data_IF_315788867412
#
_entry.id   IF_315788867412
#
_cell.length_a   1.000
_cell.length_b   1.000
_cell.length_c   1.000
_cell.angle_alpha   90.00
_cell.angle_beta   90.00
_cell.angle_gamma   90.00
#
_symmetry.space_group_name_H-M   'P 1'
#
loop_
_entity.id
_entity.type
_entity.pdbx_description
1 polymer ?
#
# COMPACT_ATOMS: atom_id res chain seq x y z
N UNK A 1 0.94 -4.58 -9.08
CA UNK A 1 0.29 -3.85 -7.97
C UNK A 1 0.29 -2.59 -8.60
N UNK A 2 -0.63 -1.60 -8.06
CA UNK A 2 -0.89 0.23 -9.05
C UNK A 2 0.17 0.82 -7.83
N UNK A 3 0.81 1.90 -8.11
CA UNK A 3 1.20 2.59 -7.18
C UNK A 3 0.79 3.51 -6.35
N UNK A 4 0.59 3.92 -4.71
CA UNK A 4 0.18 4.40 -4.28
C UNK A 4 -0.06 5.65 -4.99
N UNK A 5 1.47 6.11 -4.89
CA UNK A 5 1.20 7.83 -5.55
C UNK A 5 0.69 8.09 -7.38
N UNK A 6 0.84 7.23 -7.66
CA UNK A 6 -0.18 7.23 -8.92
C UNK A 6 -1.39 7.66 -8.64
N UNK A 7 -1.87 6.94 -7.60
CA UNK A 7 -3.40 6.56 -7.35
C UNK A 7 -4.05 7.75 -6.48
N UNK A 8 -3.11 8.68 -6.18
CA UNK A 8 -3.11 9.92 -5.03
C UNK A 8 -2.80 11.11 -6.05
N UNK A 9 -1.93 11.41 -7.14
CA UNK A 9 -1.50 12.19 -7.60
C UNK A 9 -2.44 12.26 -9.01
N UNK A 10 -2.84 11.34 -9.43
CA UNK A 10 -3.71 11.27 -10.53
C UNK A 10 -4.61 9.83 -10.89
N UNK A 11 -5.83 10.44 -9.90
CA UNK A 11 -7.12 9.27 -9.85
C UNK A 11 -7.61 9.03 -10.86
N UNK A 12 -8.01 10.33 -11.74
CA UNK A 12 -8.86 10.46 -12.99
C UNK A 12 -7.79 9.52 -14.19
N UNK A 13 -7.02 9.61 -13.89
CA UNK A 13 -5.79 8.93 -15.10
C UNK A 13 -6.22 7.39 -14.50
N UNK A 14 -6.02 7.11 -13.72
CA UNK A 14 -6.12 5.57 -13.01
C UNK A 14 -7.36 5.13 -13.23
N UNK A 15 -8.41 6.05 -13.11
CA UNK A 15 -9.84 5.51 -13.14
C UNK A 15 -10.04 5.35 -14.96
N UNK A 16 -9.73 5.77 -15.66
CA UNK A 16 -10.20 6.06 -16.93
C UNK A 16 -8.94 4.62 -17.61
N UNK A 17 -8.03 4.14 -16.88
CA UNK A 17 -6.97 3.28 -17.58
C UNK A 17 -7.79 1.96 -16.59
N UNK A 18 -8.49 1.94 -15.97
CA UNK A 18 -9.03 0.82 -15.38
C UNK A 18 -10.43 0.31 -16.03
N UNK A 19 -10.97 1.38 -16.18
CA UNK A 19 -12.14 1.59 -17.31
C UNK A 19 -12.31 0.56 -18.21
N UNK A 20 -11.22 0.52 -18.74
CA UNK A 20 -10.68 -0.24 -19.84
C UNK A 20 -11.02 -1.57 -20.18
N UNK A 21 -11.03 -2.21 -18.90
CA UNK A 21 -11.13 -3.67 -18.36
C UNK A 21 -12.65 -3.90 -18.32
N UNK A 22 -13.42 -3.10 -18.50
CA UNK A 22 -15.10 -2.97 -18.60
C UNK A 22 -15.59 -3.31 -16.97
N UNK A 23 -14.57 -3.21 -16.08
CA UNK A 23 -15.26 -2.94 -14.82
C UNK A 23 -15.23 -2.02 -14.25
N UNK A 24 -15.97 -1.64 -13.18
CA UNK A 24 -15.45 -0.18 -12.22
C UNK A 24 -15.52 -0.59 -10.97
N UNK A 25 -14.33 0.29 -10.57
CA UNK A 25 -13.82 -0.25 -9.43
C UNK A 25 -13.31 1.46 -8.61
N UNK A 26 -13.97 1.55 -7.22
CA UNK A 26 -13.88 2.75 -6.41
C UNK A 26 -12.23 3.66 -6.16
N UNK A 27 -11.72 3.94 -7.48
CA UNK A 27 -10.52 4.64 -7.24
C UNK A 27 -10.79 6.16 -6.85
N UNK A 28 -12.20 7.11 -6.55
CA UNK A 28 -12.22 7.86 -5.49
C UNK A 28 -11.93 7.36 -3.89
N UNK A 29 -12.70 6.05 -3.70
CA UNK A 29 -12.22 5.79 -1.75
C UNK A 29 -10.88 5.79 -1.83
N UNK A 30 -10.24 4.54 -3.02
CA UNK A 30 -8.79 4.85 -2.60
C UNK A 30 -8.15 5.66 -2.59
N UNK A 31 -8.32 6.58 -3.53
CA UNK A 31 -7.81 7.94 -3.13
C UNK A 31 -7.67 8.55 -2.03
N UNK A 32 -8.86 8.74 -1.71
CA UNK A 32 -9.40 9.26 -0.17
C UNK A 32 -8.62 8.76 0.80
N UNK A 33 -8.01 7.33 0.95
CA UNK A 33 -7.53 6.18 1.76
C UNK A 33 -5.90 6.98 1.81
N UNK A 34 -5.42 7.30 0.34
CA UNK A 34 -4.03 7.34 0.26
C UNK A 34 -3.97 8.97 0.67
N UNK A 35 -4.64 10.01 0.60
CA UNK A 35 -4.20 11.42 1.19
C UNK A 35 -4.69 10.92 2.41
N UNK A 36 -5.90 10.29 3.25
CA UNK A 36 -6.01 10.51 4.42
C UNK A 36 -4.20 10.16 5.13
N UNK A 37 -3.44 8.79 4.46
CA UNK A 37 -2.33 8.06 5.21
C UNK A 37 -1.39 9.20 5.08
N UNK A 38 -1.50 10.12 3.62
CA UNK A 38 -0.40 11.33 3.53
C UNK A 38 -0.12 12.13 5.16
N UNK A 39 -1.54 12.42 4.95
CA UNK A 39 -1.50 13.32 6.10
C UNK A 39 -1.26 12.93 7.46
N UNK A 40 -1.67 12.07 7.63
CA UNK A 40 -0.85 11.22 8.87
C UNK A 40 0.38 10.73 8.87
N UNK A 41 0.96 10.91 7.68
CA UNK A 41 2.69 10.65 7.82
C UNK A 41 3.56 11.93 8.44
N UNK A 42 2.25 12.99 7.47
CA UNK A 42 2.79 14.20 7.78
C UNK A 42 3.00 15.09 9.47
N UNK A 43 1.50 14.71 10.34
CA UNK A 43 1.25 14.86 11.62
C UNK A 43 2.51 13.80 12.54
N UNK A 44 2.87 12.45 12.08
CA UNK A 44 3.83 12.07 13.01
C UNK A 44 5.27 12.82 12.62
N UNK A 45 5.62 13.09 11.03
CA UNK A 45 6.76 13.36 10.90
C UNK A 45 6.42 14.86 11.85
N UNK A 46 5.79 15.69 12.02
CA UNK A 46 5.67 17.04 12.57
C UNK A 46 6.03 16.43 13.80
N UNK A 47 5.36 15.96 14.62
CA UNK A 47 4.99 15.51 15.70
C UNK A 47 6.64 15.24 16.06
N UNK A 48 6.89 13.97 15.87
CA UNK A 48 8.71 13.75 16.15
C UNK A 48 9.52 14.82 15.65
N UNK A 49 9.74 15.57 14.79
CA UNK A 49 10.59 16.83 14.90
C UNK A 49 10.31 17.64 16.27
N UNK A 50 9.00 18.30 16.70
CA UNK A 50 8.79 19.01 17.32
C UNK A 50 9.60 17.90 19.21
N UNK A 51 9.30 16.80 19.47
CA UNK A 51 9.74 16.16 20.11
C UNK A 51 11.13 16.24 20.31
N UNK A 52 11.90 15.85 18.71
CA UNK A 52 13.08 16.24 18.89
C UNK A 52 14.09 17.75 19.74
N UNK A 53 13.00 18.51 18.93
CA UNK A 53 13.35 19.97 19.47
C UNK A 53 13.58 20.12 20.89
N UNK A 54 12.22 19.62 21.40
CA UNK A 54 11.83 19.89 23.44
C UNK A 54 13.09 18.83 24.05
N UNK A 55 13.32 17.66 23.58
CA UNK A 55 13.93 16.40 24.11
C UNK A 55 15.47 17.47 24.25
N UNK A 56 15.67 18.07 23.19
CA UNK A 56 17.24 19.07 23.27
C UNK A 56 16.82 20.37 24.10
N UNK A 57 16.11 20.98 23.97
CA UNK A 57 15.77 22.12 25.31
C UNK A 57 16.03 21.46 26.91
N UNK A 58 15.24 19.97 26.83
CA UNK A 58 15.22 19.27 28.44
C UNK A 58 16.78 19.07 28.16
N UNK A 59 17.61 18.70 27.31
CA UNK A 59 18.54 18.20 28.56
C UNK A 59 19.54 19.52 28.05
N UNK A 60 19.31 20.42 27.56
CA UNK A 60 20.05 21.92 28.06
C UNK A 60 19.88 22.67 29.08
N UNK A 61 18.74 22.51 30.00
CA UNK A 61 17.96 22.74 31.19
C UNK A 61 18.92 21.87 32.17
N UNK A 62 18.78 20.26 32.00
CA UNK A 62 19.10 19.33 32.71
C UNK A 62 20.60 19.99 33.02
N UNK A 63 21.40 20.28 32.01
CA UNK A 63 23.55 20.85 32.14
C UNK A 63 23.16 22.06 32.87
N UNK A 64 21.76 23.28 32.41
CA UNK A 64 22.43 24.79 33.06
C UNK A 64 21.48 24.49 34.52
N UNK A 65 20.87 23.93 35.00
CA UNK A 65 19.79 23.82 36.51
C UNK A 65 20.62 22.79 36.91
N UNK A 66 21.15 23.31 38.24
CA UNK A 66 21.66 22.20 39.27
C UNK A 66 21.03 21.59 39.92
N UNK A 67 19.54 22.38 39.88
CA UNK A 67 18.43 21.50 40.19
C UNK A 67 17.29 21.09 39.33
N UNK A 68 17.57 19.66 39.21
CA UNK A 68 16.75 18.58 38.27
C UNK A 68 14.76 18.63 38.51
N UNK A 69 14.61 19.51 39.25
CA UNK A 69 13.40 19.18 40.12
C UNK A 69 12.66 20.18 39.74
N UNK A 70 13.35 21.58 39.02
CA UNK A 70 12.41 22.35 38.73
C UNK A 70 10.75 22.42 37.99
N UNK A 71 9.65 22.98 38.70
CA UNK A 71 7.99 22.71 37.91
C UNK A 71 8.38 23.41 36.29
N UNK A 72 9.41 23.78 36.04
CA UNK A 72 9.04 24.14 34.39
C UNK A 72 9.97 22.92 34.08
N UNK A 73 10.96 22.03 34.40
CA UNK A 73 11.17 20.78 33.73
C UNK A 73 10.56 19.59 33.57
N UNK A 74 9.51 19.68 35.00
CA UNK A 74 8.11 18.20 34.67
C UNK A 74 7.29 19.11 33.71
N UNK A 75 7.25 20.17 33.36
CA UNK A 75 5.59 20.70 32.29
C UNK A 75 6.70 20.16 31.07
N UNK A 76 8.15 20.42 31.39
CA UNK A 76 8.37 20.05 29.23
C UNK A 76 8.80 18.20 29.17
N UNK A 77 8.98 17.49 30.36
CA UNK A 77 8.71 16.24 29.88
C UNK A 77 7.34 15.77 29.94
N UNK A 78 6.87 16.52 30.44
CA UNK A 78 5.07 16.17 30.28
C UNK A 78 4.49 16.54 28.90
N UNK A 79 4.83 17.75 28.21
CA UNK A 79 4.85 18.29 26.82
C UNK A 79 5.09 16.47 25.61
N UNK A 80 6.77 16.57 26.33
CA UNK A 80 7.44 15.59 25.82
C UNK A 80 6.65 14.19 26.06
N UNK A 81 6.33 14.06 26.88
CA UNK A 81 5.10 12.73 26.97
C UNK A 81 3.66 12.54 26.06
N UNK A 82 3.22 13.99 26.22
CA UNK A 82 2.11 14.32 25.46
C UNK A 82 2.45 14.09 23.81
N UNK A 83 3.45 14.22 23.19
CA UNK A 83 3.68 14.36 22.15
C UNK A 83 4.02 12.58 21.93
N UNK A 84 4.36 12.21 22.67
CA UNK A 84 5.10 10.37 22.43
C UNK A 84 3.51 9.57 22.34
N UNK A 85 2.76 10.01 23.36
CA UNK A 85 1.46 9.47 22.97
C UNK A 85 0.78 10.10 21.75
N UNK A 86 0.40 11.02 21.47
CA UNK A 86 0.01 11.43 20.11
C UNK A 86 0.29 10.57 19.05
N UNK A 87 2.05 10.73 19.38
CA UNK A 87 2.42 9.72 17.50
C UNK A 87 2.31 8.49 17.77
N UNK A 88 2.28 7.30 19.10
CA UNK A 88 1.49 6.40 19.34
C UNK A 88 0.27 6.08 18.78
N UNK A 89 -1.08 7.21 19.12
CA UNK A 89 -2.11 7.09 18.36
C UNK A 89 -2.17 6.99 16.86
N UNK A 90 -1.29 7.89 16.45
CA UNK A 90 -1.04 8.23 15.18
C UNK A 90 -0.95 7.28 13.93
N UNK A 91 0.24 6.46 14.84
CA UNK A 91 1.00 5.22 13.89
C UNK A 91 -0.27 4.11 14.38
N UNK A 92 -1.14 3.83 15.17
CA UNK A 92 -2.10 3.38 15.51
C UNK A 92 -3.17 3.70 14.44
N UNK A 93 -3.42 4.64 13.95
CA UNK A 93 -4.31 4.89 12.87
C UNK A 93 -3.33 4.51 11.31
N UNK A 94 -2.27 5.10 11.66
CA UNK A 94 -1.82 4.15 9.82
C UNK A 94 -1.53 3.13 9.92
N UNK A 95 -1.50 1.83 10.52
CA UNK A 95 -1.37 0.95 10.76
C UNK A 95 -3.17 0.28 10.19
N UNK A 96 -3.95 0.56 11.00
CA UNK A 96 -5.59 0.57 10.29
C UNK A 96 -5.31 0.88 9.07
N UNK A 97 -4.99 1.75 8.49
CA UNK A 97 -5.33 2.20 6.88
C UNK A 97 -4.52 1.78 6.29
N UNK A 98 -2.85 1.36 6.86
CA UNK A 98 -2.20 0.53 5.96
C UNK A 98 -3.04 -0.46 5.46
N UNK A 99 -3.45 -0.89 6.59
CA UNK A 99 -4.03 -2.51 6.04
C UNK A 99 -5.14 -2.73 5.19
N UNK A 100 -6.33 -1.57 5.82
CA UNK A 100 -7.15 -1.74 4.48
C UNK A 100 -6.86 -0.70 2.74
N UNK A 101 -5.99 0.11 2.68
CA UNK A 101 -5.31 0.16 1.48
C UNK A 101 -4.88 -0.64 0.68
N UNK A 102 -3.94 -1.48 1.59
CA UNK A 102 -3.21 -2.63 1.17
C UNK A 102 -4.53 -3.62 0.61
N UNK A 103 -5.67 -4.13 1.48
CA UNK A 103 -6.80 -4.88 1.03
C UNK A 103 -7.27 -3.90 -0.23
N UNK A 104 -7.98 -2.88 -0.70
CA UNK A 104 -8.77 -1.94 -1.48
C UNK A 104 -7.27 -2.06 -2.68
N UNK A 105 -6.37 -1.95 -2.41
CA UNK A 105 -5.32 -2.16 -3.85
C UNK A 105 -4.99 -3.08 -4.71
N UNK A 106 -5.19 -4.41 -4.14
CA UNK A 106 -4.52 -5.78 -3.98
C UNK A 106 -6.27 -6.14 -5.09
N UNK A 107 -7.34 -5.78 -5.01
CA UNK A 107 -7.91 -5.88 -5.76
C UNK A 107 -7.93 -5.26 -6.85
N UNK A 108 -7.37 -4.28 -7.17
CA UNK A 108 -6.99 -3.57 -8.51
C UNK A 108 -6.41 -4.36 -9.79
N UNK A 109 -6.64 -4.57 -10.77
CA UNK A 109 -5.83 -5.40 -11.81
C UNK A 109 -4.82 -4.36 -12.13
N UNK A 110 -3.81 -4.78 -12.99
CA UNK A 110 -2.97 -3.77 -13.57
C UNK A 110 -3.59 -3.59 -14.84
N UNK A 111 -2.80 -2.36 -14.98
CA UNK A 111 -3.31 -1.03 -16.03
C UNK A 111 -2.99 -2.43 -17.96
N UNK A 112 -4.47 -2.63 -18.35
CA UNK A 112 -3.85 -3.38 -19.72
C UNK A 112 -2.98 -2.63 -20.64
N UNK A 113 -2.51 -3.59 -21.42
CA UNK A 113 -1.94 -2.98 -22.68
C UNK A 113 -2.80 -1.81 -23.36
N UNK A 114 -1.74 -1.15 -24.49
CA UNK A 114 -2.39 -0.02 -25.25
C UNK A 114 -2.75 -1.00 -26.62
N UNK A 115 -2.46 -2.01 -26.96
CA UNK A 115 -3.11 -2.91 -28.18
C UNK A 115 -4.18 -4.01 -27.65
N UNK A 116 -4.47 -3.58 -26.11
CA UNK A 116 -5.19 -5.13 -25.52
C UNK A 116 -7.06 -4.59 -25.70
N UNK A 117 -7.73 -4.93 -26.05
CA UNK A 117 -9.15 -4.94 -26.83
C UNK A 117 -9.82 -4.46 -25.52
N UNK A 118 -10.75 -3.82 -25.69
CA UNK A 118 -11.52 -3.29 -24.44
C UNK A 118 -12.74 -4.93 -24.17
N UNK A 119 -12.94 -5.10 -23.17
CA UNK A 119 -13.95 -6.16 -23.02
C UNK A 119 -13.40 -6.72 -21.25
N UNK A 120 -14.86 -7.35 -21.32
CA UNK A 120 -14.66 -7.77 -19.65
C UNK A 120 -14.44 -9.12 -19.54
N UNK A 121 -14.14 -10.12 -20.32
CA UNK A 121 -13.65 -11.52 -20.50
C UNK A 121 -13.20 -12.26 -21.79
N UNK A 122 -12.79 -13.17 -21.85
CA UNK A 122 -11.95 -13.47 -22.79
C UNK A 122 -12.25 -13.70 -24.12
N UNK A 123 -14.14 -13.49 -24.58
CA UNK A 123 -14.51 -13.33 -25.21
C UNK A 123 -14.48 -12.10 -26.65
N UNK A 124 -13.70 -11.11 -25.37
CA UNK A 124 -13.56 -9.72 -26.40
C UNK A 124 -11.95 -9.82 -26.56
N UNK A 125 -11.46 -11.20 -26.85
CA UNK A 125 -10.03 -11.47 -27.03
C UNK A 125 -9.74 -11.55 -28.82
N UNK A 126 -8.86 -10.48 -28.76
CA UNK A 126 -8.41 -10.34 -30.42
C UNK A 126 -7.42 -11.36 -30.82
N UNK A 127 -7.69 -12.46 -31.70
CA UNK A 127 -6.70 -13.70 -32.10
C UNK A 127 -5.88 -12.86 -32.99
N UNK A 128 -4.10 -12.68 -32.58
CA UNK A 128 -3.55 -11.99 -33.20
C UNK A 128 -2.88 -12.67 -34.37
N UNK A 129 -2.49 -14.19 -34.23
CA UNK A 129 -1.87 -15.10 -35.08
C UNK A 129 -2.40 -16.48 -34.28
N UNK A 130 -2.15 -17.28 -35.39
CA UNK A 130 -2.35 -18.52 -35.35
C UNK A 130 -1.19 -19.44 -36.11
N UNK A 131 -0.98 -20.25 -35.12
CA UNK A 131 0.16 -21.50 -35.73
C UNK A 131 -0.10 -22.73 -35.71
N UNK A 132 -0.07 -24.00 -36.39
CA UNK A 132 0.24 -25.22 -35.74
C UNK A 132 -1.56 -25.39 -36.10
N UNK A 133 -1.66 -26.79 -35.80
CA UNK A 133 -2.93 -27.70 -35.39
C UNK A 133 -3.13 -28.05 -34.19
N UNK A 134 -4.25 -27.18 -33.39
CA UNK A 134 -3.84 -28.10 -32.00
C UNK A 134 -4.26 -29.78 -31.52
N UNK A 135 -3.78 -30.11 -31.10
CA UNK A 135 -3.50 -31.59 -30.63
C UNK A 135 -5.07 -31.94 -29.60
N UNK A 136 -6.07 -32.23 -30.74
CA UNK A 136 -7.16 -32.56 -30.45
C UNK A 136 -7.08 -34.16 -30.16
N UNK A 137 -6.57 -34.37 -28.85
CA UNK A 137 -6.85 -35.94 -28.14
C UNK A 137 -7.43 -35.94 -27.13
N UNK A 138 -8.44 -36.91 -26.94
CA UNK A 138 -9.55 -36.62 -25.69
C UNK A 138 -8.96 -37.10 -24.27
N UNK A 139 -7.83 -37.42 -24.21
CA UNK A 139 -6.90 -38.06 -23.10
C UNK A 139 -5.97 -37.65 -22.78
N UNK A 140 -5.15 -36.01 -22.95
CA UNK A 140 -4.53 -35.49 -22.63
C UNK A 140 -4.38 -35.43 -21.32
N UNK A 141 -3.32 -35.60 -20.77
CA UNK A 141 -2.23 -35.14 -19.06
C UNK A 141 -2.56 -34.10 -19.17
N UNK A 142 -2.82 -33.52 -17.79
CA UNK A 142 -2.82 -32.15 -17.41
C UNK A 142 -1.15 -31.66 -16.96
N UNK A 143 -0.22 -30.39 -17.24
CA UNK A 143 0.91 -30.26 -17.02
C UNK A 143 1.22 -30.53 -15.73
N UNK A 144 0.09 -30.51 -14.56
CA UNK A 144 1.04 -30.98 -12.90
C UNK A 144 1.09 -32.68 -13.20
N UNK A 145 0.05 -33.30 -13.47
CA UNK A 145 0.20 -34.96 -13.88
C UNK A 145 1.20 -35.01 -14.64
N UNK A 146 1.94 -34.72 -15.98
CA UNK A 146 3.21 -34.94 -16.32
C UNK A 146 4.25 -34.62 -15.41
N UNK A 147 3.89 -33.72 -14.83
CA UNK A 147 5.15 -32.88 -13.97
C UNK A 147 5.62 -33.97 -12.77
N UNK A 148 4.68 -34.40 -12.28
CA UNK A 148 4.33 -35.62 -11.23
C UNK A 148 5.14 -36.99 -12.03
N UNK A 149 4.74 -37.59 -12.92
CA UNK A 149 5.22 -38.72 -13.50
C UNK A 149 6.23 -38.51 -14.45
N UNK A 150 7.49 -37.22 -14.59
CA UNK A 150 8.38 -37.12 -14.91
C UNK A 150 9.35 -37.03 -13.88
N UNK A 151 9.22 -36.55 -12.68
CA UNK A 151 9.64 -36.20 -11.23
C UNK A 151 10.32 -34.82 -11.34
N UNK A 152 9.75 -33.97 -12.22
CA UNK A 152 9.81 -32.57 -12.10
C UNK A 152 10.06 -31.40 -11.22
N UNK A 153 8.85 -31.42 -9.85
CA UNK A 153 8.74 -30.96 -8.49
C UNK A 153 7.84 -32.05 -7.56
N UNK A 154 8.42 -31.79 -6.61
CA UNK A 154 7.85 -32.23 -5.42
C UNK A 154 6.86 -31.81 -5.06
N UNK A 155 5.52 -32.76 -5.03
CA UNK A 155 3.98 -31.57 -4.68
C UNK A 155 3.83 -32.58 -2.87
N UNK A 156 4.92 -33.15 -2.17
CA UNK A 156 4.96 -33.91 -0.87
C UNK A 156 5.61 -32.87 -0.11
N UNK A 157 5.85 -31.57 -0.32
CA UNK A 157 6.52 -30.82 0.78
C UNK A 157 5.10 -29.98 1.93
#
# INVERSE_FOLDING_TARGET
MLDQKLIRENPTFVEDKLSLRGKVFDIPFIHKLTVERKEIDIEISSLQSESKKLSKIIGQEIINSKNTNSQELNKLKDKGNKYRIKVSEFEEKKRKLDKQLQEEISKLPNFPSKDAPLGENENNNLKIKEWGDPLTKDNLKAHWEIGENLNLFDSIK
#
